data_IF_994015968993
#
_entry.id   IF_994015968993
#
_cell.length_a   1.000
_cell.length_b   1.000
_cell.length_c   1.000
_cell.angle_alpha   90.00
_cell.angle_beta   90.00
_cell.angle_gamma   90.00
#
_symmetry.space_group_name_H-M   'P 1'
#
loop_
_entity.id
_entity.type
_entity.pdbx_description
1 polymer ?
#
# COMPACT_ATOMS: atom_id res chain seq x y z
N UNK A 1 -14.74 7.77 -0.08
CA UNK A 1 -14.75 8.82 1.08
C UNK A 1 -13.22 9.30 0.56
N UNK A 2 -12.77 10.56 0.84
CA UNK A 2 -11.52 11.13 0.53
C UNK A 2 -10.23 10.86 1.77
N UNK A 3 -9.38 10.08 1.66
CA UNK A 3 -8.70 9.60 2.36
C UNK A 3 -7.93 11.21 2.89
N UNK A 4 -7.72 11.48 4.63
CA UNK A 4 -7.35 12.45 5.04
C UNK A 4 -5.94 11.85 5.68
N UNK A 5 -5.04 12.93 6.27
CA UNK A 5 -3.97 13.37 6.76
C UNK A 5 -4.09 12.25 7.93
N UNK A 6 -5.07 11.88 8.82
CA UNK A 6 -4.96 11.66 10.10
C UNK A 6 -5.61 9.97 9.76
N UNK A 7 -6.28 9.73 8.84
CA UNK A 7 -6.60 8.27 8.12
C UNK A 7 -5.97 7.48 7.12
N UNK A 8 -4.66 8.42 6.58
CA UNK A 8 -3.26 7.94 6.19
C UNK A 8 -2.25 7.54 7.07
N UNK A 9 -2.25 8.11 8.14
CA UNK A 9 -1.54 8.12 9.45
C UNK A 9 -1.59 6.56 10.14
N UNK A 10 -3.33 6.57 10.23
CA UNK A 10 -3.63 5.30 11.07
C UNK A 10 -3.29 3.86 9.84
N UNK A 11 -3.35 4.84 8.67
CA UNK A 11 -3.05 2.93 7.95
C UNK A 11 -1.74 2.94 8.32
N UNK A 12 -1.02 3.70 8.26
CA UNK A 12 0.67 3.46 8.54
C UNK A 12 1.06 3.15 9.73
N UNK A 13 -0.17 3.44 10.69
CA UNK A 13 0.37 2.88 12.48
C UNK A 13 -0.43 1.40 12.30
N UNK A 14 -0.84 0.96 11.81
CA UNK A 14 -2.04 -0.40 11.96
C UNK A 14 -1.80 -1.36 11.49
N UNK A 15 -1.51 -0.88 9.73
CA UNK A 15 -1.35 -2.05 9.06
C UNK A 15 0.00 -2.08 7.90
N UNK A 16 0.44 -0.53 7.51
CA UNK A 16 1.41 -0.92 6.70
C UNK A 16 2.61 -1.02 7.57
N UNK A 17 3.23 -0.25 8.28
CA UNK A 17 4.62 -0.55 8.65
C UNK A 17 4.64 -2.43 9.51
N UNK A 18 3.34 -2.66 10.77
CA UNK A 18 3.65 -3.82 11.13
C UNK A 18 3.77 -5.02 10.31
N UNK A 19 2.51 -4.91 9.45
CA UNK A 19 3.03 -6.11 7.99
C UNK A 19 4.21 -5.85 7.70
N UNK A 20 4.77 -5.19 7.07
CA UNK A 20 6.13 -5.16 6.56
C UNK A 20 7.58 -5.54 7.63
N UNK A 21 7.33 -5.33 8.38
CA UNK A 21 8.10 -5.88 9.23
C UNK A 21 8.17 -7.38 9.83
N UNK A 22 6.48 -7.92 10.18
CA UNK A 22 5.97 -8.98 9.92
C UNK A 22 6.32 -9.94 8.64
N UNK A 23 6.28 -9.56 7.79
CA UNK A 23 6.10 -10.48 6.48
C UNK A 23 7.70 -10.27 6.17
N UNK A 24 8.37 -9.13 6.22
CA UNK A 24 9.93 -8.79 5.79
C UNK A 24 10.76 -9.18 6.65
N UNK A 25 10.59 -8.77 8.19
CA UNK A 25 11.46 -8.77 9.20
C UNK A 25 12.60 -7.36 9.28
N UNK A 26 13.33 -7.47 10.04
CA UNK A 26 14.32 -5.36 10.26
C UNK A 26 14.79 -5.65 8.68
N UNK A 27 15.16 -6.56 7.26
CA UNK A 27 15.24 -5.62 6.53
C UNK A 27 14.10 -5.11 5.72
N UNK A 28 13.12 -4.68 6.04
CA UNK A 28 12.17 -4.38 5.49
C UNK A 28 12.50 -2.88 5.12
N UNK A 29 12.19 -2.31 3.93
CA UNK A 29 12.08 -0.62 3.27
C UNK A 29 11.07 -0.37 2.78
N UNK A 30 10.24 0.26 3.13
CA UNK A 30 9.35 1.18 3.07
C UNK A 30 9.14 1.81 1.95
N UNK A 31 8.22 1.56 1.02
CA UNK A 31 8.16 2.62 -0.15
C UNK A 31 6.73 3.11 -0.37
N UNK A 32 7.05 4.37 -0.62
CA UNK A 32 5.41 5.02 -1.16
C UNK A 32 6.20 6.30 -2.16
N UNK A 33 5.11 6.34 -2.48
CA UNK A 33 5.11 7.31 -3.43
C UNK A 33 5.05 8.85 -3.28
N UNK A 34 5.33 10.13 -4.68
CA UNK A 34 5.91 11.09 -3.24
C UNK A 34 4.91 11.85 -4.27
N UNK A 35 3.07 11.12 -4.16
CA UNK A 35 2.29 12.29 -4.40
C UNK A 35 2.28 12.95 -3.63
N UNK A 36 2.18 14.55 -3.87
CA UNK A 36 1.78 16.16 -3.16
C UNK A 36 0.53 15.32 -2.08
N UNK A 37 -0.12 14.92 -2.37
CA UNK A 37 -1.53 14.69 -1.82
C UNK A 37 -1.77 14.09 -0.55
N UNK A 38 -0.65 12.74 -0.30
CA UNK A 38 -0.04 12.14 0.68
C UNK A 38 0.92 12.55 1.36
N UNK A 39 1.65 13.78 0.99
CA UNK A 39 2.73 14.25 1.38
C UNK A 39 2.21 15.52 2.57
N UNK A 40 1.41 14.56 3.45
CA UNK A 40 1.14 15.36 4.82
C UNK A 40 2.22 15.72 6.16
N UNK A 41 2.52 16.74 6.27
CA UNK A 41 3.61 17.33 7.53
C UNK A 41 3.85 16.33 8.56
N UNK A 42 1.75 16.13 8.51
CA UNK A 42 1.91 14.84 9.74
C UNK A 42 3.07 13.31 9.61
N UNK A 43 2.27 12.99 8.39
CA UNK A 43 2.47 11.66 8.01
C UNK A 43 4.32 11.62 7.95
N UNK A 44 5.14 12.93 7.00
CA UNK A 44 6.25 13.00 7.41
C UNK A 44 6.75 12.41 8.53
N UNK A 45 6.61 13.54 10.03
CA UNK A 45 6.99 13.40 11.13
C UNK A 45 6.42 12.22 11.49
N UNK A 46 5.86 11.53 11.62
CA UNK A 46 5.80 10.30 11.84
C UNK A 46 6.85 8.91 11.24
N UNK A 47 6.64 9.06 9.81
CA UNK A 47 7.98 8.39 9.40
C UNK A 47 9.27 8.58 9.38
N UNK A 48 9.85 9.98 9.78
CA UNK A 48 10.74 10.41 10.23
C UNK A 48 10.94 9.99 11.70
N UNK A 49 10.31 9.88 12.61
CA UNK A 49 10.22 9.11 14.02
C UNK A 49 10.45 8.02 13.71
N UNK A 50 9.81 7.02 12.95
CA UNK A 50 10.09 5.98 13.18
C UNK A 50 11.18 5.80 11.90
N UNK A 51 11.89 5.96 11.07
CA UNK A 51 13.46 5.95 10.52
C UNK A 51 14.18 6.32 11.75
N UNK A 52 14.02 7.17 12.50
CA UNK A 52 15.41 7.40 13.61
C UNK A 52 15.11 6.21 14.50
N UNK A 53 14.49 4.89 14.35
CA UNK A 53 14.65 3.40 15.13
C UNK A 53 14.91 2.65 14.12
N UNK A 54 13.92 1.59 13.77
CA UNK A 54 14.19 0.59 12.50
C UNK A 54 13.69 0.47 11.33
N UNK A 55 12.46 1.48 11.20
CA UNK A 55 12.22 1.60 9.23
C UNK A 55 13.13 2.37 8.56
N UNK A 56 13.23 1.27 7.60
CA UNK A 56 14.33 2.16 6.24
C UNK A 56 13.27 2.56 5.42
N UNK A 57 13.37 3.84 4.77
CA UNK A 57 12.07 4.12 3.76
C UNK A 57 12.94 4.42 2.60
N UNK A 58 12.24 4.31 1.56
CA UNK A 58 13.00 4.09 0.12
C UNK A 58 12.85 5.71 -0.68
N UNK A 59 14.11 6.28 -0.79
CA UNK A 59 14.13 7.46 -1.70
C UNK A 59 13.09 7.46 -2.87
N UNK A 60 12.05 7.72 -3.18
CA UNK A 60 11.56 7.36 -4.24
C UNK A 60 11.42 8.70 -5.50
N UNK A 61 12.10 8.79 -6.59
CA UNK A 61 12.01 9.88 -7.60
C UNK A 61 10.52 10.51 -7.92
N UNK A 62 10.36 11.49 -8.02
CA UNK A 62 8.86 12.27 -7.99
C UNK A 62 8.15 12.08 -9.38
N UNK A 63 7.37 11.94 -9.45
CA UNK A 63 6.33 11.40 -10.90
C UNK A 63 6.60 9.50 -11.34
N UNK A 64 7.26 8.71 -10.86
CA UNK A 64 7.69 7.66 -11.41
C UNK A 64 6.36 6.75 -11.22
N UNK A 65 5.32 6.37 -11.57
CA UNK A 65 4.30 5.71 -11.06
C UNK A 65 4.70 4.30 -12.32
N UNK A 66 5.51 4.47 -13.25
CA UNK A 66 5.91 3.21 -14.34
C UNK A 66 6.70 2.01 -12.88
N UNK A 67 7.61 2.87 -12.10
CA UNK A 67 8.34 2.23 -11.22
C UNK A 67 7.59 1.56 -9.91
N UNK A 68 6.81 1.48 -9.66
CA UNK A 68 6.23 0.98 -8.75
C UNK A 68 5.33 -0.42 -8.92
N UNK A 69 6.33 -1.25 -8.24
CA UNK A 69 5.61 -2.55 -8.25
C UNK A 69 3.97 -2.82 -8.06
N UNK A 70 3.50 -2.16 -6.86
CA UNK A 70 2.34 -2.27 -6.62
C UNK A 70 0.67 -1.57 -7.76
N UNK A 71 1.51 -1.28 -8.84
CA UNK A 71 0.52 -0.96 -10.14
C UNK A 71 0.35 -1.86 -10.52
N UNK A 72 0.90 -3.03 -10.95
CA UNK A 72 0.98 -4.48 -11.90
C UNK A 72 0.21 -5.00 -10.64
N UNK A 73 0.09 -5.25 -9.55
CA UNK A 73 -1.00 -6.14 -8.49
C UNK A 73 -2.13 -5.51 -8.35
N UNK A 74 -2.35 -3.88 -8.91
CA UNK A 74 -3.88 -3.34 -8.97
C UNK A 74 -4.24 -3.55 -10.24
N UNK A 75 -3.27 -3.52 -11.72
CA UNK A 75 -4.49 -3.81 -12.93
C UNK A 75 -4.75 -5.46 -12.62
N UNK A 76 -3.71 -6.32 -12.44
CA UNK A 76 -4.39 -7.86 -12.01
C UNK A 76 -5.67 -7.77 -11.37
N UNK A 77 -5.54 -7.51 -9.94
CA UNK A 77 -6.71 -7.12 -9.39
C UNK A 77 -8.37 -6.73 -10.30
N UNK A 78 -7.57 -5.28 -10.85
CA UNK A 78 -9.12 -5.24 -11.82
C UNK A 78 -9.07 -5.55 -13.15
N UNK A 79 -8.27 -6.46 -13.72
CA UNK A 79 -8.71 -7.30 -14.89
C UNK A 79 -9.56 -8.43 -14.13
N UNK A 80 -9.20 -9.33 -12.96
CA UNK A 80 -9.68 -10.44 -12.17
C UNK A 80 -11.30 -9.56 -12.02
N UNK A 81 -11.19 -8.98 -11.25
CA UNK A 81 -12.99 -8.27 -10.96
C UNK A 81 -13.65 -8.06 -11.67
N UNK A 82 -13.20 -7.23 -13.02
CA UNK A 82 -13.66 -7.42 -14.49
C UNK A 82 -14.65 -8.40 -15.27
N UNK A 83 -13.42 -9.59 -14.64
CA UNK A 83 -14.08 -10.76 -15.01
C UNK A 83 -15.41 -11.30 -14.58
N UNK A 84 -15.71 -10.83 -13.25
CA UNK A 84 -16.54 -11.48 -12.59
C UNK A 84 -17.50 -10.62 -12.66
N UNK A 85 -17.31 -9.55 -13.65
CA UNK A 85 -18.92 -8.64 -13.32
C UNK A 85 -19.45 -8.75 -12.44
N UNK A 86 -19.12 -7.77 -11.47
CA UNK A 86 -19.68 -7.38 -10.15
C UNK A 86 -21.17 -6.21 -10.28
N UNK A 87 -22.45 -6.51 -9.81
CA UNK A 87 -23.37 -5.53 -10.04
C UNK A 87 -23.87 -4.81 -8.95
N UNK A 88 -22.47 -4.43 -7.85
CA UNK A 88 -23.14 -3.92 -6.71
C UNK A 88 -21.51 -3.63 -6.29
N UNK A 89 -21.41 -2.59 -5.74
CA UNK A 89 -20.61 -2.14 -4.59
C UNK A 89 -19.58 -2.82 -3.38
N UNK A 90 -20.76 -4.18 -3.09
CA UNK A 90 -20.88 -4.89 -1.89
C UNK A 90 -19.89 -6.49 -2.93
N UNK A 91 -20.40 -6.48 -4.03
CA UNK A 91 -19.90 -7.83 -4.77
C UNK A 91 -18.81 -7.25 -5.30
N UNK A 92 -18.68 -5.75 -5.59
CA UNK A 92 -17.13 -5.83 -6.30
C UNK A 92 -16.26 -5.53 -4.63
N UNK A 93 -16.26 -5.41 -3.78
CA UNK A 93 -15.57 -5.58 -2.60
C UNK A 93 -15.22 -6.63 -2.44
N UNK A 94 -16.62 -8.03 -2.27
CA UNK A 94 -16.05 -9.30 -1.70
C UNK A 94 -15.01 -10.40 -2.79
N UNK A 95 -15.53 -9.82 -4.28
CA UNK A 95 -14.55 -10.26 -5.41
C UNK A 95 -13.12 -9.44 -5.41
N UNK A 96 -13.11 -8.68 -5.03
CA UNK A 96 -11.46 -7.91 -4.42
C UNK A 96 -10.86 -8.92 -3.15
N UNK A 97 -11.60 -8.91 -2.42
CA UNK A 97 -11.03 -9.56 -1.13
C UNK A 97 -10.53 -11.35 -1.60
N UNK A 98 -11.80 -11.71 -2.45
CA UNK A 98 -11.20 -13.36 -2.70
C UNK A 98 -10.23 -13.24 -4.26
N UNK A 99 -10.07 -12.16 -5.09
CA UNK A 99 -8.91 -11.99 -5.76
C UNK A 99 -7.87 -11.59 -5.35
N UNK A 100 -7.24 -11.21 -4.40
CA UNK A 100 -6.60 -10.66 -3.47
C UNK A 100 -5.60 -11.84 -3.05
N UNK A 101 -6.38 -12.61 -2.40
CA UNK A 101 -6.05 -13.83 -1.10
C UNK A 101 -5.69 -14.78 -2.03
N UNK A 102 -5.96 -14.65 -3.50
CA UNK A 102 -5.81 -15.79 -4.40
C UNK A 102 -4.35 -15.48 -5.46
N UNK A 103 -3.70 -14.45 -5.06
CA UNK A 103 -2.61 -13.91 -5.69
C UNK A 103 -1.41 -15.27 -5.21
N UNK A 104 -1.24 -15.79 -5.55
CA UNK A 104 -0.22 -16.76 -5.66
C UNK A 104 1.27 -15.31 -4.82
N UNK A 105 1.51 -15.85 -3.82
CA UNK A 105 3.03 -15.19 -3.11
C UNK A 105 3.89 -16.12 -3.51
N UNK A 106 4.92 -15.29 -4.05
CA UNK A 106 6.41 -16.51 -4.30
C UNK A 106 6.76 -17.02 -2.99
N UNK A 107 6.63 -18.06 -3.09
CA UNK A 107 7.73 -18.75 -2.16
C UNK A 107 9.37 -18.46 -2.66
N UNK A 108 9.57 -17.43 -2.08
CA UNK A 108 11.26 -17.49 -1.87
C UNK A 108 11.84 -18.76 -1.21
#
# INVERSE_FOLDING_TARGET
GTLNQHGYQGILQRYAIPSGLQLVGLSFVFQQDNDPKYTYSLCKGYLTKESDGVLHQMTWPPQSPDLNPIEMVWEELDHRVKEKQPTSGQHMWEFLQDCWTSIPGEAG
#
